data_IF_299664186491
#
_entry.id   IF_299664186491
#
_cell.length_a   1.000
_cell.length_b   1.000
_cell.length_c   1.000
_cell.angle_alpha   90.00
_cell.angle_beta   90.00
_cell.angle_gamma   90.00
#
_symmetry.space_group_name_H-M   'P 1'
#
loop_
_entity.id
_entity.type
_entity.pdbx_description
1 polymer ?
#
# COMPACT_ATOMS: atom_id res chain seq x y z
N UNK A 1 -8.82 -8.34 -8.58
CA UNK A 1 -7.42 -8.49 -8.53
C UNK A 1 -6.70 -7.75 -7.30
N UNK A 2 -5.26 -7.51 -6.89
CA UNK A 2 -5.24 -7.10 -5.88
C UNK A 2 -3.79 -5.79 -6.07
N UNK A 3 -4.18 -5.05 -5.30
CA UNK A 3 -3.01 -3.78 -5.43
C UNK A 3 -2.52 -3.39 -4.14
N UNK A 4 -1.07 -2.53 -4.21
CA UNK A 4 -0.16 -2.05 -3.68
C UNK A 4 -0.69 -1.15 -2.69
N UNK A 5 -1.23 -0.58 -1.88
CA UNK A 5 -1.63 0.66 -1.25
C UNK A 5 -0.85 0.98 0.06
N UNK A 6 -0.33 2.10 -0.11
CA UNK A 6 0.51 2.68 1.05
C UNK A 6 -0.42 3.26 1.82
N UNK A 7 -0.17 3.30 3.43
CA UNK A 7 -0.94 3.53 4.66
C UNK A 7 -0.49 4.45 5.08
N UNK A 8 -0.62 5.36 5.76
CA UNK A 8 -0.16 6.55 6.60
C UNK A 8 -1.41 7.21 7.61
N UNK A 9 -1.23 7.35 8.58
CA UNK A 9 -2.04 8.35 9.88
C UNK A 9 -1.31 9.29 9.94
N UNK A 10 -2.16 10.17 9.56
CA UNK A 10 -1.62 11.38 10.46
C UNK A 10 -2.59 11.89 11.34
N UNK A 11 -2.49 12.38 12.82
CA UNK A 11 -2.74 13.09 13.70
C UNK A 11 -4.32 13.96 13.16
N UNK A 12 -3.91 14.63 12.46
CA UNK A 12 -5.20 15.70 12.06
C UNK A 12 -5.25 15.40 10.99
N UNK A 13 -4.83 15.03 9.88
CA UNK A 13 -5.40 14.67 8.96
C UNK A 13 -6.04 13.22 8.12
N UNK A 14 -6.18 12.39 9.72
CA UNK A 14 -6.37 11.19 9.03
C UNK A 14 -6.14 10.18 8.61
N UNK A 15 -6.46 9.01 8.42
CA UNK A 15 -5.54 7.45 7.54
C UNK A 15 -5.67 8.67 6.24
N UNK A 16 -4.33 7.91 5.60
CA UNK A 16 -4.33 8.49 3.82
C UNK A 16 -4.10 7.12 3.28
N UNK A 17 -4.69 6.71 2.28
CA UNK A 17 -4.38 5.52 1.38
C UNK A 17 -4.20 5.96 0.45
N UNK A 18 -2.84 5.36 -0.33
CA UNK A 18 -2.54 5.38 -1.72
C UNK A 18 -2.23 4.65 -2.03
N UNK A 19 -3.21 4.13 -3.81
CA UNK A 19 -2.78 3.70 -4.64
C UNK A 19 -1.01 3.36 -4.86
N UNK A 20 -0.42 2.53 -4.82
CA UNK A 20 1.66 2.54 -5.39
C UNK A 20 0.66 1.79 -7.12
N UNK A 21 0.88 2.74 -7.90
CA UNK A 21 0.42 2.36 -9.25
C UNK A 21 1.81 1.87 -10.05
N UNK A 22 2.94 2.01 -9.74
CA UNK A 22 4.03 1.58 -10.51
C UNK A 22 4.59 -0.18 -10.34
N UNK A 23 3.73 -0.59 -9.50
CA UNK A 23 3.78 -2.13 -9.62
C UNK A 23 2.92 -2.98 -10.16
N UNK A 24 1.54 -2.24 -10.85
CA UNK A 24 0.98 -2.64 -11.26
C UNK A 24 -0.55 -3.90 -10.63
N UNK A 25 -1.26 -4.24 -11.10
CA UNK A 25 -2.20 -4.95 -10.47
C UNK A 25 -1.69 -6.57 -10.27
N UNK A 26 -2.19 -6.69 -9.35
CA UNK A 26 -1.61 -8.49 -9.27
C UNK A 26 -2.68 -9.81 -9.44
N UNK A 27 -2.74 -10.52 -9.36
CA UNK A 27 -3.73 -11.34 -10.10
C UNK A 27 -3.93 -12.20 -8.50
N UNK A 28 -2.57 -12.35 -7.48
CA UNK A 28 -3.05 -13.08 -6.12
C UNK A 28 -2.05 -12.32 -5.25
N UNK A 29 -2.96 -12.30 -3.91
CA UNK A 29 -2.22 -11.76 -3.03
C UNK A 29 -0.60 -12.02 -2.44
N UNK A 30 -0.37 -13.68 -2.39
CA UNK A 30 1.07 -13.73 -1.97
C UNK A 30 2.32 -12.83 -3.38
N UNK A 31 1.21 -12.47 -4.87
CA UNK A 31 1.94 -12.34 -5.98
C UNK A 31 2.61 -10.72 -5.68
N UNK A 32 1.05 -10.06 -4.69
CA UNK A 32 1.05 -8.54 -4.53
C UNK A 32 2.38 -8.41 -3.04
N UNK A 33 2.46 -9.31 -2.30
CA UNK A 33 3.32 -9.53 -0.48
C UNK A 33 4.14 -9.40 -1.75
N UNK A 34 4.64 -9.98 -2.40
CA UNK A 34 5.94 -10.40 -2.58
C UNK A 34 6.81 -9.59 -3.58
N UNK A 35 5.61 -8.67 -4.30
CA UNK A 35 6.12 -7.24 -4.89
C UNK A 35 6.65 -6.04 -3.46
N UNK A 36 5.63 -5.79 -3.05
CA UNK A 36 6.20 -4.95 -1.70
C UNK A 36 7.70 -5.44 -0.92
N UNK A 37 7.63 -6.72 -0.77
CA UNK A 37 8.93 -7.23 0.02
C UNK A 37 10.36 -6.74 -1.31
N UNK A 38 10.31 -7.01 -2.30
CA UNK A 38 11.24 -6.86 -3.55
C UNK A 38 11.44 -5.32 -4.08
N UNK A 39 9.99 -4.47 -3.96
CA UNK A 39 10.77 -3.61 -4.45
C UNK A 39 10.50 -2.02 -3.67
N UNK A 40 9.50 -2.03 -2.07
CA UNK A 40 9.62 -1.67 -1.36
C UNK A 40 10.55 -0.62 -0.82
N UNK A 41 11.57 -1.72 -0.04
CA UNK A 41 12.70 -1.47 0.38
C UNK A 41 14.07 -0.85 0.17
N UNK A 42 13.88 -0.70 -1.49
CA UNK A 42 14.94 -0.32 -2.55
C UNK A 42 14.45 1.33 -3.20
N UNK A 43 13.08 0.90 -3.11
CA UNK A 43 12.41 2.06 -4.10
C UNK A 43 12.12 3.72 -3.52
N UNK A 44 12.47 3.64 -2.18
CA UNK A 44 11.50 4.85 -1.37
C UNK A 44 13.02 5.48 -0.95
N UNK A 45 12.76 7.12 -1.29
CA UNK A 45 13.75 7.62 -0.64
C UNK A 45 14.00 7.82 0.70
N UNK A 46 14.88 8.50 1.50
CA UNK A 46 15.65 8.47 2.58
C UNK A 46 13.81 8.79 3.92
N UNK A 47 13.68 10.05 3.56
CA UNK A 47 12.08 10.26 4.50
C UNK A 47 11.17 9.01 4.78
N UNK A 48 10.88 8.82 3.12
CA UNK A 48 9.70 7.69 3.19
C UNK A 48 10.51 5.99 3.48
N UNK A 49 11.68 5.85 3.61
CA UNK A 49 12.51 5.07 4.63
C UNK A 49 12.33 4.94 5.88
N UNK A 50 12.73 6.23 6.64
CA UNK A 50 12.40 6.45 7.66
C UNK A 50 11.15 6.21 8.71
N UNK A 51 10.55 6.56 7.54
CA UNK A 51 8.93 6.46 8.17
C UNK A 51 8.55 4.84 8.03
N UNK A 52 8.74 4.06 6.97
CA UNK A 52 8.36 2.60 6.78
C UNK A 52 8.85 2.06 8.16
N UNK A 53 10.37 2.07 8.20
CA UNK A 53 11.36 1.79 9.69
C UNK A 53 10.60 1.89 10.97
N UNK A 54 10.24 3.22 10.65
CA UNK A 54 9.48 3.50 12.57
C UNK A 54 7.53 3.38 12.47
N UNK A 55 7.04 2.52 11.48
CA UNK A 55 6.05 1.57 11.44
C UNK A 55 4.75 3.05 11.17
N UNK A 56 5.15 3.94 11.00
CA UNK A 56 4.46 5.19 10.74
C UNK A 56 4.24 5.63 8.89
N UNK A 57 4.31 4.35 8.38
CA UNK A 57 3.92 4.44 6.95
C UNK A 57 3.97 2.55 6.73
N UNK A 58 2.84 2.36 5.75
CA UNK A 58 2.81 0.50 5.51
C UNK A 58 2.40 0.30 4.15
N UNK A 59 2.98 -0.71 3.96
CA UNK A 59 2.11 -1.04 2.59
C UNK A 59 2.03 -2.55 2.90
N UNK A 60 0.57 -2.45 1.80
CA UNK A 60 -0.42 -3.49 2.44
C UNK A 60 -1.14 -3.78 0.96
N UNK A 61 -1.55 -5.18 0.82
CA UNK A 61 -1.73 -5.60 -0.62
C UNK A 61 -3.94 -5.90 0.04
N UNK A 62 -3.90 -4.85 -1.18
CA UNK A 62 -5.74 -4.50 -0.85
C UNK A 62 -6.25 -5.20 -2.12
N UNK A 63 -7.32 -5.96 -1.87
CA UNK A 63 -8.45 -7.00 -2.92
C UNK A 63 -8.89 -5.43 -3.28
N UNK A 64 -8.74 -5.57 -4.77
CA UNK A 64 -9.29 -4.93 -5.62
C UNK A 64 -10.73 -5.08 -5.66
N UNK A 65 -12.12 -4.37 -5.95
CA UNK A 65 -13.29 -4.76 -5.95
C UNK A 65 -13.31 -4.00 -6.82
N UNK A 66 -13.85 -4.60 -8.21
CA UNK A 66 -13.91 -4.12 -9.90
C UNK A 66 -15.35 -3.23 -9.83
N UNK A 67 -16.17 -3.45 -9.12
CA UNK A 67 -17.40 -2.62 -8.78
C UNK A 67 -17.51 -1.74 -8.22
N UNK A 68 -16.16 -0.51 -7.63
CA UNK A 68 -16.58 0.30 -6.91
C UNK A 68 -17.54 0.39 -5.56
N UNK A 69 -18.34 -1.43 -4.85
CA UNK A 69 -18.69 -1.00 -3.87
C UNK A 69 -18.34 -2.07 -2.87
N UNK A 70 -18.05 -0.46 -2.03
CA UNK A 70 -17.99 -0.08 -0.61
C UNK A 70 -19.25 -0.83 -0.08
N UNK A 71 -19.18 -1.51 0.86
CA UNK A 71 -20.16 -2.54 1.72
C UNK A 71 -20.74 -0.80 2.60
N UNK A 72 -22.08 -1.08 2.66
CA UNK A 72 -22.54 0.03 3.26
C UNK A 72 -21.62 -0.39 5.30
N UNK A 73 -21.53 0.72 5.14
CA UNK A 73 -21.44 0.62 6.93
C UNK A 73 -22.32 0.71 7.53
#
# INVERSE_FOLDING_TARGET
MWAVVVVTVNLLAGPQAVVVTAPGTFKTEAGCQAAIKASVPSSLDAASKAAFAAGARKYVCVRVDEHGALPPR
#
